data_IF_870115940005
#
_entry.id   IF_870115940005
#
_cell.length_a   1.000
_cell.length_b   1.000
_cell.length_c   1.000
_cell.angle_alpha   90.00
_cell.angle_beta   90.00
_cell.angle_gamma   90.00
#
_symmetry.space_group_name_H-M   'P 1'
#
loop_
_entity.id
_entity.type
_entity.pdbx_description
1 polymer ?
#
# COMPACT_ATOMS: atom_id res chain seq x y z
N UNK A 1 46.23 -15.69 -14.21
CA UNK A 1 45.31 -15.21 -13.66
C UNK A 1 44.38 -15.30 -12.88
N UNK A 2 44.30 -14.85 -11.41
CA UNK A 2 43.28 -15.30 -10.27
C UNK A 2 41.96 -14.52 -10.91
N UNK A 3 40.81 -15.16 -11.18
CA UNK A 3 39.59 -14.42 -11.42
C UNK A 3 39.05 -14.17 -10.06
N UNK A 4 38.94 -12.32 -9.57
CA UNK A 4 38.13 -12.10 -8.64
C UNK A 4 36.72 -13.16 -8.97
N UNK A 5 36.24 -13.02 -7.12
CA UNK A 5 34.76 -13.71 -7.54
C UNK A 5 34.20 -12.81 -6.54
N UNK A 6 32.96 -11.81 -7.45
CA UNK A 6 32.23 -11.05 -6.80
C UNK A 6 30.96 -11.77 -6.67
N UNK A 7 30.34 -11.16 -5.40
CA UNK A 7 29.21 -11.91 -4.60
C UNK A 7 28.40 -10.60 -4.38
N UNK A 8 26.66 -10.15 -5.41
CA UNK A 8 26.23 -9.16 -4.97
C UNK A 8 25.10 -9.78 -4.13
N UNK A 9 24.55 -9.09 -2.94
CA UNK A 9 23.28 -8.90 -2.50
C UNK A 9 22.35 -7.99 -2.67
N UNK A 10 21.41 -8.69 -3.03
CA UNK A 10 20.28 -7.56 -3.37
C UNK A 10 18.87 -8.14 -1.87
N UNK A 11 18.11 -7.09 -2.04
CA UNK A 11 16.81 -7.27 -1.43
C UNK A 11 16.27 -7.95 -2.19
N UNK A 12 15.24 -8.49 -1.92
CA UNK A 12 13.72 -9.32 -2.75
C UNK A 12 13.12 -8.01 -3.32
N UNK A 13 12.10 -8.28 -4.17
CA UNK A 13 10.74 -7.03 -4.54
C UNK A 13 9.79 -7.74 -3.83
N UNK A 14 8.89 -6.86 -3.67
CA UNK A 14 7.76 -7.17 -3.41
C UNK A 14 6.26 -7.49 -4.03
N UNK A 15 7.10 -7.08 -5.45
CA UNK A 15 5.84 -7.89 -6.80
C UNK A 15 6.60 -8.66 -7.32
N UNK A 16 5.62 -10.11 -7.18
CA UNK A 16 6.00 -10.86 -8.22
C UNK A 16 5.39 -10.63 -9.73
N UNK A 17 6.35 -10.77 -10.92
CA UNK A 17 5.55 -11.32 -12.49
C UNK A 17 5.50 -12.37 -13.06
N UNK A 18 4.42 -13.18 -12.93
CA UNK A 18 4.12 -14.46 -13.47
C UNK A 18 4.38 -14.59 -15.05
N UNK A 19 3.91 -13.30 -15.58
CA UNK A 19 3.31 -12.94 -16.96
C UNK A 19 4.59 -12.77 -18.09
N UNK A 20 6.22 -12.61 -17.53
CA UNK A 20 7.05 -12.64 -18.09
C UNK A 20 7.48 -13.68 -18.91
N UNK A 21 8.24 -14.27 -20.10
CA UNK A 21 8.23 -15.13 -20.41
C UNK A 21 9.43 -15.96 -19.89
N UNK A 22 9.09 -17.78 -19.81
CA UNK A 22 9.78 -18.21 -18.89
C UNK A 22 11.16 -18.30 -19.28
N UNK A 23 12.53 -17.99 -18.56
CA UNK A 23 13.59 -18.17 -18.26
C UNK A 23 13.83 -19.61 -19.11
N UNK A 24 14.58 -20.48 -19.52
CA UNK A 24 14.61 -21.70 -20.23
C UNK A 24 15.51 -22.74 -19.25
N UNK A 25 16.75 -22.08 -18.55
CA UNK A 25 17.27 -22.22 -17.55
C UNK A 25 17.34 -21.57 -16.38
N UNK A 26 16.87 -22.83 -15.10
CA UNK A 26 16.75 -22.05 -13.97
C UNK A 26 17.15 -23.51 -12.71
N UNK A 27 17.47 -22.86 -11.82
CA UNK A 27 18.08 -23.72 -10.82
C UNK A 27 17.05 -23.80 -10.02
N UNK A 28 17.52 -25.14 -8.76
CA UNK A 28 16.15 -25.13 -7.57
C UNK A 28 16.80 -24.24 -6.06
N UNK A 29 16.18 -23.56 -5.38
CA UNK A 29 16.70 -23.36 -4.29
C UNK A 29 17.24 -24.28 -3.20
N UNK A 30 18.12 -24.14 -2.61
CA UNK A 30 18.94 -24.95 -2.16
C UNK A 30 17.92 -25.24 -0.44
N UNK A 31 17.83 -23.70 0.01
CA UNK A 31 17.26 -24.08 1.22
C UNK A 31 15.41 -24.28 1.15
N UNK A 32 14.93 -25.02 -0.19
CA UNK A 32 13.30 -25.46 0.23
C UNK A 32 12.61 -26.23 1.65
N UNK A 33 13.32 -26.47 1.95
CA UNK A 33 13.20 -27.32 3.24
C UNK A 33 12.42 -26.26 4.09
N UNK A 34 13.17 -25.34 4.50
CA UNK A 34 12.67 -24.76 5.38
C UNK A 34 12.01 -23.43 5.00
N UNK A 35 11.60 -23.13 3.58
CA UNK A 35 10.53 -23.01 3.15
C UNK A 35 9.47 -23.53 3.35
N UNK A 36 9.25 -24.71 3.20
CA UNK A 36 8.31 -25.30 3.65
C UNK A 36 7.77 -25.01 5.07
N UNK A 37 8.79 -25.35 6.09
CA UNK A 37 8.20 -25.11 7.57
C UNK A 37 8.22 -23.93 7.85
N UNK A 38 8.28 -22.81 7.30
CA UNK A 38 7.74 -21.80 7.76
C UNK A 38 6.23 -21.43 6.85
N UNK A 39 6.60 -21.81 5.70
CA UNK A 39 4.77 -22.09 4.95
C UNK A 39 3.77 -22.44 5.70
N UNK A 40 4.07 -23.68 6.06
CA UNK A 40 3.55 -24.62 7.66
C UNK A 40 2.91 -23.45 8.46
N UNK A 41 3.88 -23.17 9.04
CA UNK A 41 3.88 -22.57 10.75
C UNK A 41 2.61 -21.19 9.85
N UNK A 42 2.86 -20.17 8.92
CA UNK A 42 2.39 -19.41 8.57
C UNK A 42 0.72 -19.72 7.77
N UNK A 43 0.41 -20.86 7.39
CA UNK A 43 -0.79 -21.56 6.81
C UNK A 43 -1.50 -21.74 8.52
N UNK A 44 -0.48 -21.85 9.04
CA UNK A 44 -1.67 -22.67 10.84
C UNK A 44 -2.38 -20.94 10.81
N UNK A 45 -0.98 -20.01 11.41
CA UNK A 45 -1.88 -18.82 11.72
C UNK A 45 -2.98 -18.36 11.14
N UNK A 46 -3.02 -18.41 9.56
CA UNK A 46 -4.04 -18.26 8.94
C UNK A 46 -5.18 -18.99 9.52
N UNK A 47 -4.94 -20.42 9.44
CA UNK A 47 -6.42 -21.00 9.93
C UNK A 47 -6.97 -20.61 11.58
N UNK A 48 -6.55 -20.47 12.21
CA UNK A 48 -6.60 -19.49 13.49
C UNK A 48 -7.17 -18.19 13.98
N UNK A 49 -7.68 -17.61 12.33
CA UNK A 49 -8.37 -16.66 12.42
C UNK A 49 -9.64 -17.02 12.11
N UNK A 50 -10.42 -17.81 12.39
CA UNK A 50 -12.08 -18.21 12.44
C UNK A 50 -12.80 -16.55 13.13
N UNK A 51 -13.54 -16.54 11.86
CA UNK A 51 -14.68 -15.80 12.42
C UNK A 51 -14.39 -14.06 12.76
N UNK A 52 -13.18 -13.62 12.14
CA UNK A 52 -13.65 -12.15 11.76
C UNK A 52 -14.02 -11.98 10.26
N UNK A 53 -14.63 -10.83 10.66
CA UNK A 53 -15.55 -9.90 8.94
C UNK A 53 -14.32 -10.33 8.24
N UNK A 54 -14.13 -10.03 7.04
CA UNK A 54 -13.28 -9.75 6.73
C UNK A 54 -13.64 -8.53 5.34
N UNK A 55 -12.59 -7.67 6.26
CA UNK A 55 -12.52 -6.22 5.58
C UNK A 55 -11.98 -5.93 4.23
N UNK A 56 -12.09 -5.85 3.36
CA UNK A 56 -11.81 -5.68 1.88
C UNK A 56 -11.97 -4.00 2.06
N UNK A 57 -10.65 -3.30 2.07
CA UNK A 57 -10.84 -2.00 1.53
C UNK A 57 -10.38 -1.80 -0.05
N UNK A 58 -11.01 -1.50 -1.11
CA UNK A 58 -10.90 -1.10 -1.65
C UNK A 58 -10.01 0.68 -1.94
N UNK A 59 -8.99 0.41 -2.53
CA UNK A 59 -8.41 2.29 -2.77
C UNK A 59 -8.10 1.78 -4.24
N UNK A 60 -8.30 1.03 -5.04
CA UNK A 60 -8.04 1.05 -6.44
C UNK A 60 -8.64 2.08 -7.05
N UNK A 61 -8.43 1.82 -8.69
CA UNK A 61 -9.52 2.77 -9.44
C UNK A 61 -10.80 2.04 -9.75
N UNK A 62 -12.00 2.58 -9.97
CA UNK A 62 -13.06 1.72 -11.02
C UNK A 62 -13.18 0.66 -11.60
N UNK A 63 -12.56 1.17 -12.22
CA UNK A 63 -11.64 -0.10 -13.77
C UNK A 63 -11.22 -1.00 -13.27
N UNK A 64 -10.39 -1.40 -11.68
CA UNK A 64 -9.83 -2.70 -11.97
C UNK A 64 -11.03 -2.94 -10.76
N UNK A 65 -11.43 -2.54 -10.17
CA UNK A 65 -13.10 -2.61 -9.28
C UNK A 65 -13.73 -3.45 -9.18
N UNK A 66 -14.20 -2.99 -11.22
CA UNK A 66 -15.25 -4.21 -11.46
C UNK A 66 -14.58 -5.17 -12.19
N UNK A 67 -13.42 -5.84 -12.05
CA UNK A 67 -13.01 -6.84 -12.63
C UNK A 67 -13.08 -7.83 -11.30
N UNK A 68 -13.40 -7.63 -9.78
CA UNK A 68 -13.84 -8.31 -8.83
C UNK A 68 -14.96 -9.03 -9.15
N UNK A 69 -15.23 -9.92 -8.66
CA UNK A 69 -15.81 -10.91 -8.62
C UNK A 69 -16.79 -10.60 -7.42
N UNK A 70 -17.88 -10.21 -7.15
CA UNK A 70 -18.81 -9.46 -5.72
C UNK A 70 -19.25 -10.68 -5.26
N UNK A 71 -19.84 -11.86 -6.13
CA UNK A 71 -20.92 -12.46 -5.77
C UNK A 71 -20.17 -13.50 -4.88
N UNK A 72 -19.06 -13.49 -5.50
CA UNK A 72 -17.61 -14.42 -4.46
C UNK A 72 -17.32 -13.97 -3.42
N UNK A 73 -17.49 -13.09 -3.09
CA UNK A 73 -16.62 -12.39 -1.82
C UNK A 73 -17.72 -12.06 -1.16
N UNK A 74 -19.01 -11.92 -1.33
CA UNK A 74 -20.54 -12.07 -0.20
C UNK A 74 -20.46 -13.76 0.18
N UNK A 75 -20.40 -14.42 -0.83
CA UNK A 75 -20.52 -15.65 -0.35
C UNK A 75 -19.15 -16.37 0.66
N UNK A 76 -17.78 -15.30 0.49
CA UNK A 76 -16.63 -15.96 1.87
C UNK A 76 -16.75 -14.90 2.81
N UNK A 77 -18.10 -13.90 2.79
CA UNK A 77 -18.79 -13.24 3.45
C UNK A 77 -17.57 -11.85 4.42
N UNK A 78 -17.06 -11.72 2.90
CA UNK A 78 -16.33 -10.13 2.61
C UNK A 78 -16.84 -8.85 2.91
N UNK A 79 -16.72 -8.36 3.45
CA UNK A 79 -17.26 -7.05 3.31
C UNK A 79 -16.35 -5.79 2.97
N UNK A 80 -16.99 -5.47 1.48
CA UNK A 80 -16.04 -4.36 0.44
C UNK A 80 -16.49 -3.01 0.82
N UNK A 81 -15.30 -2.11 0.93
CA UNK A 81 -15.37 -0.78 1.56
C UNK A 81 -14.53 -0.10 0.42
N UNK A 82 -15.17 0.67 -0.70
CA UNK A 82 -14.66 1.64 -1.24
C UNK A 82 -14.16 3.26 -1.26
N UNK A 83 -12.83 3.77 -1.01
CA UNK A 83 -12.07 4.70 -0.71
C UNK A 83 -12.39 5.55 -1.58
N UNK A 84 -13.56 6.78 -1.72
CA UNK A 84 -13.15 7.60 -2.73
C UNK A 84 -13.03 8.93 -2.25
N UNK A 85 -12.10 9.99 -2.80
CA UNK A 85 -11.06 10.79 -2.80
C UNK A 85 -11.48 11.86 -3.54
N UNK A 86 -12.36 12.96 -2.80
CA UNK A 86 -12.59 14.46 -3.68
C UNK A 86 -12.03 15.88 -3.24
N UNK A 87 -11.67 16.57 -3.94
CA UNK A 87 -10.87 17.65 -3.70
C UNK A 87 -11.43 18.75 -4.19
N UNK A 88 -11.95 19.59 -3.55
CA UNK A 88 -12.91 21.00 -3.83
C UNK A 88 -15.06 19.89 -4.23
N UNK A 89 -14.68 18.86 -3.72
CA UNK A 89 -16.24 18.06 -4.16
C UNK A 89 -16.22 17.22 -5.55
N UNK A 90 -15.11 17.44 -6.60
CA UNK A 90 -14.71 16.79 -7.04
C UNK A 90 -13.32 15.85 -7.60
N UNK A 91 -13.85 14.52 -7.96
CA UNK A 91 -13.06 13.34 -8.36
C UNK A 91 -11.51 14.39 -9.44
N UNK A 92 -10.68 14.53 -8.71
CA UNK A 92 -9.49 15.23 -9.57
C UNK A 92 -8.65 13.95 -9.94
N UNK A 93 -8.70 13.08 -10.67
CA UNK A 93 -7.78 11.78 -11.19
C UNK A 93 -6.53 12.20 -10.95
N UNK A 94 -5.62 12.91 -11.07
CA UNK A 94 -4.14 13.22 -10.38
C UNK A 94 -3.80 13.28 -9.05
N UNK A 95 -4.99 13.88 -8.47
CA UNK A 95 -4.98 13.97 -6.60
C UNK A 95 -5.82 12.42 -6.31
N UNK A 96 -6.37 11.83 -6.66
CA UNK A 96 -7.04 10.86 -6.51
C UNK A 96 -5.82 9.46 -6.41
N UNK A 97 -5.07 9.87 -7.22
CA UNK A 97 -3.50 8.18 -7.37
C UNK A 97 -3.14 8.81 -6.37
N UNK A 98 -2.90 9.60 -5.67
CA UNK A 98 -1.78 10.42 -4.95
C UNK A 98 -2.32 10.04 -3.43
N UNK A 99 -3.99 10.27 -3.05
CA UNK A 99 -4.96 9.76 -2.06
C UNK A 99 -4.48 8.24 -1.94
N UNK A 100 -5.02 7.97 -2.99
CA UNK A 100 -4.67 6.37 -3.09
C UNK A 100 -3.34 5.61 -2.46
N UNK A 101 -2.29 6.31 -2.74
CA UNK A 101 -0.94 6.47 -2.12
C UNK A 101 -1.51 6.33 -0.58
N UNK A 102 -1.38 7.55 -0.65
CA UNK A 102 -1.30 8.16 1.01
C UNK A 102 -2.26 7.26 2.15
N UNK A 103 -3.79 6.78 1.29
CA UNK A 103 -3.97 6.02 2.43
C UNK A 103 -3.81 4.28 2.52
N UNK A 104 -2.78 3.89 1.10
CA UNK A 104 -2.51 2.63 1.36
C UNK A 104 -1.20 2.65 2.74
N UNK A 105 -0.45 3.83 2.72
CA UNK A 105 0.77 3.89 3.13
C UNK A 105 -0.07 4.50 5.36
N UNK A 106 -1.38 4.91 4.88
CA UNK A 106 -1.62 5.05 6.33
C UNK A 106 -2.06 3.80 6.82
N UNK A 107 -2.93 2.86 6.33
CA UNK A 107 -3.62 1.46 6.64
C UNK A 107 -2.01 0.07 6.87
N UNK A 108 -1.03 0.65 6.15
CA UNK A 108 0.21 -0.04 6.81
C UNK A 108 0.72 0.25 8.00
N UNK A 109 1.03 1.77 7.55
CA UNK A 109 1.79 2.24 9.20
C UNK A 109 1.15 2.35 10.42
N UNK A 110 -0.77 2.40 10.41
CA UNK A 110 -0.90 2.64 11.58
C UNK A 110 -1.74 1.06 11.83
N UNK A 111 -1.42 0.19 11.26
CA UNK A 111 -1.66 -1.21 10.73
C UNK A 111 -3.24 -1.31 11.36
N UNK A 112 -4.07 -0.36 10.37
CA UNK A 112 -5.73 -0.42 10.66
C UNK A 112 -6.04 -1.85 10.48
N UNK A 113 -6.68 -2.11 11.28
CA UNK A 113 -8.26 -3.57 11.53
C UNK A 113 -9.31 -3.27 11.73
N UNK A 114 -9.65 -2.18 11.34
CA UNK A 114 -11.01 -1.81 11.65
C UNK A 114 -11.84 -0.43 10.80
N UNK A 115 -13.33 -0.40 10.42
CA UNK A 115 -13.56 0.19 10.04
C UNK A 115 -13.18 2.18 10.42
N UNK A 116 -13.75 2.01 11.57
CA UNK A 116 -13.33 3.45 12.61
C UNK A 116 -12.22 4.31 12.29
N UNK A 117 -11.18 2.95 12.68
CA UNK A 117 -10.02 3.55 12.22
C UNK A 117 -9.27 4.05 10.75
N UNK A 118 -9.87 3.56 9.84
CA UNK A 118 -9.78 4.00 8.37
C UNK A 118 -10.77 5.50 8.30
N UNK A 119 -11.82 5.47 9.29
CA UNK A 119 -12.71 7.57 8.87
C UNK A 119 -11.36 8.34 9.58
N UNK A 120 -10.45 7.68 10.47
CA UNK A 120 -9.60 8.52 11.03
C UNK A 120 -8.67 9.28 10.29
N UNK A 121 -8.23 8.40 8.67
CA UNK A 121 -7.37 9.32 7.67
C UNK A 121 -7.45 10.65 7.48
N UNK A 122 -6.34 11.43 7.83
CA UNK A 122 -6.16 12.77 8.18
C UNK A 122 -5.42 13.45 6.83
N UNK A 123 -4.42 12.59 6.46
CA UNK A 123 -3.19 12.98 5.64
C UNK A 123 -3.32 13.56 4.66
N UNK A 124 -2.93 14.50 5.10
CA UNK A 124 -2.29 15.54 3.30
C UNK A 124 -3.86 16.56 3.39
N UNK A 125 -4.13 16.96 4.11
CA UNK A 125 -5.81 17.51 4.93
C UNK A 125 -7.03 16.96 4.16
N UNK A 126 -6.86 15.87 4.27
CA UNK A 126 -8.33 15.04 3.46
C UNK A 126 -8.70 15.02 5.00
N UNK A 127 -10.16 14.84 4.66
CA UNK A 127 -11.12 14.62 6.17
C UNK A 127 -12.06 13.76 5.73
N UNK A 128 -12.66 13.07 6.53
CA UNK A 128 -13.96 12.10 6.43
C UNK A 128 -15.09 12.68 6.33
N UNK A 129 -15.90 12.64 5.55
CA UNK A 129 -17.27 13.27 5.41
C UNK A 129 -18.29 12.03 5.42
N UNK A 130 -19.07 12.42 6.71
CA UNK A 130 -20.36 11.28 7.26
C UNK A 130 -21.36 11.49 6.48
N UNK A 131 -21.78 12.60 5.72
CA UNK A 131 -22.89 12.93 4.80
C UNK A 131 -22.85 12.04 3.40
N UNK A 132 -21.19 12.24 2.78
CA UNK A 132 -21.03 12.01 1.80
C UNK A 132 -21.66 10.48 1.89
N UNK A 133 -20.46 9.47 2.68
CA UNK A 133 -20.31 8.18 3.28
C UNK A 133 -22.09 8.16 3.36
N UNK A 134 -21.29 6.07 2.69
CA UNK A 134 -22.74 5.03 2.95
C UNK A 134 -21.46 4.03 3.60
N UNK A 135 -22.87 2.57 3.32
CA UNK A 135 -22.19 1.55 4.32
C UNK A 135 -21.19 0.77 3.38
N UNK A 136 -21.03 1.21 2.29
CA UNK A 136 -20.45 0.84 1.50
C UNK A 136 -18.98 1.64 0.57
N UNK A 137 -19.28 2.93 0.74
CA UNK A 137 -18.19 4.27 0.22
C UNK A 137 -17.95 4.66 1.32
N UNK A 138 -16.19 5.24 1.35
CA UNK A 138 -16.11 6.01 2.42
C UNK A 138 -15.89 7.21 1.41
N UNK A 139 -16.16 8.49 1.68
CA UNK A 139 -15.97 9.59 1.51
C UNK A 139 -15.07 10.26 1.76
N UNK A 140 -13.81 10.80 1.44
CA UNK A 140 -12.50 11.75 2.09
C UNK A 140 -12.63 13.07 0.68
N UNK A 141 -12.89 14.19 1.48
CA UNK A 141 -13.14 15.34 0.92
C UNK A 141 -11.67 16.84 1.75
N UNK A 142 -11.27 17.22 0.64
CA UNK A 142 -10.57 18.25 1.28
C UNK A 142 -10.81 19.39 0.26
N UNK A 143 -10.08 21.14 0.67
CA UNK A 143 -10.33 22.11 0.18
C UNK A 143 -8.93 22.42 -0.85
N UNK A 144 -9.16 22.94 -2.04
CA UNK A 144 -7.93 23.37 -2.73
C UNK A 144 -6.63 24.48 -2.01
N UNK A 145 -7.06 24.99 -0.60
CA UNK A 145 -6.22 26.02 0.24
C UNK A 145 -5.59 24.46 1.13
N UNK A 146 -6.11 23.32 1.49
CA UNK A 146 -5.22 22.53 2.51
C UNK A 146 -4.62 21.83 1.40
N UNK A 147 -5.15 21.35 0.28
CA UNK A 147 -4.35 20.67 -0.97
C UNK A 147 -2.52 21.41 -1.22
N UNK A 148 -2.84 23.10 -1.22
CA UNK A 148 -1.55 23.91 -1.67
C UNK A 148 -0.73 23.91 -0.14
N UNK A 149 -1.49 24.07 0.91
CA UNK A 149 -0.47 23.69 1.90
C UNK A 149 0.16 22.37 2.35
N UNK A 150 -0.82 21.56 1.92
CA UNK A 150 0.17 20.01 1.83
C UNK A 150 1.07 19.71 1.18
N UNK A 151 0.98 20.21 -0.28
CA UNK A 151 2.15 20.06 -1.30
C UNK A 151 3.61 20.94 -0.85
N UNK A 152 3.42 22.14 -0.19
CA UNK A 152 4.48 23.13 0.20
C UNK A 152 4.95 22.74 1.23
N UNK A 153 4.27 21.79 2.19
CA UNK A 153 5.05 21.21 3.94
C UNK A 153 5.79 19.94 3.13
N UNK A 154 4.97 18.90 2.10
CA UNK A 154 5.81 18.11 1.30
C UNK A 154 7.38 18.32 0.88
N UNK A 155 7.41 19.25 0.04
CA UNK A 155 8.19 19.84 -0.72
C UNK A 155 9.49 20.43 0.25
N UNK A 156 9.14 21.19 1.52
CA UNK A 156 9.83 21.24 2.30
C UNK A 156 10.59 20.45 2.95
N UNK A 157 9.72 19.27 3.53
CA UNK A 157 10.48 18.37 4.37
C UNK A 157 11.28 16.98 2.58
N UNK A 158 10.87 17.64 1.81
CA UNK A 158 11.90 16.86 0.60
C UNK A 158 13.20 17.59 0.33
N UNK A 159 13.22 19.49 0.34
CA UNK A 159 14.27 19.60 0.41
C UNK A 159 15.03 19.58 1.85
N UNK A 160 14.80 19.50 3.06
CA UNK A 160 15.27 19.23 4.37
C UNK A 160 16.00 17.70 4.18
N UNK A 161 15.26 16.97 3.98
CA UNK A 161 15.95 15.66 3.07
C UNK A 161 16.97 15.27 2.55
N UNK A 162 16.72 15.71 1.79
CA UNK A 162 17.70 16.28 0.70
C UNK A 162 18.81 16.74 1.18
N UNK A 163 19.08 18.03 1.90
CA UNK A 163 19.94 18.72 2.19
C UNK A 163 20.95 17.90 3.69
N UNK A 164 20.18 16.92 4.22
CA UNK A 164 20.51 16.06 5.16
C UNK A 164 21.18 14.85 4.98
N UNK A 165 21.04 14.48 3.77
CA UNK A 165 21.64 13.57 2.72
C UNK A 165 23.08 13.89 2.32
N UNK A 166 22.83 14.85 1.83
CA UNK A 166 24.40 15.72 1.55
C UNK A 166 25.46 15.91 2.25
N UNK A 167 24.61 15.86 3.58
CA UNK A 167 26.20 15.97 4.78
C UNK A 167 26.40 14.97 5.30
N UNK A 168 25.86 14.11 5.12
CA UNK A 168 26.13 12.59 5.91
C UNK A 168 26.89 11.69 4.52
N UNK A 169 27.15 12.15 3.28
CA UNK A 169 27.89 11.27 2.82
C UNK A 169 29.64 12.00 2.33
N UNK A 170 29.76 12.77 3.20
CA UNK A 170 30.96 13.89 3.42
C UNK A 170 31.95 13.27 4.71
N UNK A 171 30.97 12.34 5.83
CA UNK A 171 31.70 11.79 7.06
C UNK A 171 32.18 10.23 6.69
N UNK A 172 31.64 9.82 5.66
CA UNK A 172 32.78 8.28 5.15
C UNK A 172 33.92 8.46 4.20
N UNK A 173 34.45 9.22 4.03
CA UNK A 173 35.65 9.21 3.52
C UNK A 173 36.48 9.88 4.53
N UNK A 174 37.33 9.13 5.88
CA UNK A 174 38.46 9.39 6.32
C UNK A 174 38.60 8.03 6.98
#
# INVERSE_FOLDING_TARGET
MTAARLVYVLSPAKTLDLSAPRVLQCSHPSLLSDAHELIAQLRSLSKSQSKKVRLLVDVASQEYFRSLPRDALEAANVNVVDCVFQDDGEIKSVYAKRARGLMYRYLIQQRVDSLERITRFDLEGYKYSSIASNNDTLVFTRTAAAQKAALRQTQEKAKAKKASKSSLCQVECE
#
